data_IF_626436949996
#
_entry.id   IF_626436949996
#
_cell.length_a   1.000
_cell.length_b   1.000
_cell.length_c   1.000
_cell.angle_alpha   90.00
_cell.angle_beta   90.00
_cell.angle_gamma   90.00
#
_symmetry.space_group_name_H-M   'P 1'
#
loop_
_entity.id
_entity.type
_entity.pdbx_description
1 polymer ?
#
# COMPACT_ATOMS: atom_id res chain seq x y z
N UNK A 1 -13.08 -14.11 -8.25
CA UNK A 1 -12.62 -13.66 -7.27
C UNK A 1 -13.07 -12.73 -6.42
N UNK A 2 -13.41 -13.85 -5.22
CA UNK A 2 -14.86 -12.69 -4.31
C UNK A 2 -13.70 -12.04 -3.40
N UNK A 3 -14.38 -10.88 -2.45
CA UNK A 3 -13.66 -9.67 -1.57
C UNK A 3 -13.46 -10.60 -0.72
N UNK A 4 -13.75 -11.93 0.08
CA UNK A 4 -13.35 -12.75 1.03
C UNK A 4 -11.96 -13.07 0.88
N UNK A 5 -11.67 -13.67 -0.80
CA UNK A 5 -10.22 -14.73 -0.97
C UNK A 5 -9.53 -13.43 -1.00
N UNK A 6 -9.84 -12.30 -1.66
CA UNK A 6 -8.83 -11.09 -1.74
C UNK A 6 -8.16 -10.70 -0.53
N UNK A 7 -9.24 -10.68 0.09
CA UNK A 7 -8.84 -10.39 1.61
C UNK A 7 -8.02 -10.86 2.24
N UNK A 8 -7.91 -12.59 2.09
CA UNK A 8 -6.89 -13.57 2.56
C UNK A 8 -6.20 -13.08 1.92
N UNK A 9 -5.97 -13.27 0.45
CA UNK A 9 -4.75 -13.42 0.05
C UNK A 9 -3.61 -11.92 0.25
N UNK A 10 -4.06 -10.50 0.52
CA UNK A 10 -3.79 -9.65 0.85
C UNK A 10 -2.70 -9.39 2.55
N UNK A 11 -4.01 -10.19 3.19
CA UNK A 11 -3.41 -10.57 4.82
C UNK A 11 -2.18 -11.80 4.68
N UNK A 12 -2.05 -12.52 3.87
CA UNK A 12 -1.07 -13.38 4.10
C UNK A 12 0.35 -12.59 3.25
N UNK A 13 0.40 -11.06 2.79
CA UNK A 13 1.31 -10.58 1.84
C UNK A 13 1.73 -9.56 2.80
N UNK A 14 1.29 -9.30 4.30
CA UNK A 14 1.39 -8.63 5.21
C UNK A 14 1.15 -7.03 4.99
N UNK A 15 -0.50 -7.39 4.11
CA UNK A 15 -1.63 -6.44 4.51
C UNK A 15 -2.67 -6.63 5.35
N UNK A 16 -3.07 -5.42 6.32
CA UNK A 16 -4.50 -5.48 6.45
C UNK A 16 -5.53 -4.36 5.53
N UNK A 17 -7.34 -5.33 5.28
CA UNK A 17 -7.93 -5.09 4.71
C UNK A 17 -9.36 -4.74 5.32
N UNK A 18 -9.93 -3.97 5.34
CA UNK A 18 -10.79 -3.64 5.54
C UNK A 18 -12.03 -2.68 5.68
N UNK A 19 -13.42 -2.65 5.32
CA UNK A 19 -14.50 -1.99 5.16
C UNK A 19 -14.37 -0.22 5.86
N UNK A 20 -14.13 0.66 4.64
CA UNK A 20 -14.38 1.82 5.25
C UNK A 20 -16.13 2.35 5.36
N UNK A 21 -16.60 2.07 4.10
CA UNK A 21 -17.80 2.10 3.84
C UNK A 21 -18.19 0.94 3.31
N UNK A 22 -19.59 1.01 2.61
CA UNK A 22 -20.03 0.18 1.50
C UNK A 22 -19.52 0.09 0.10
N UNK A 23 -18.87 1.67 -0.21
CA UNK A 23 -18.06 1.65 -1.71
C UNK A 23 -16.39 1.88 -1.32
N UNK A 24 -15.41 1.51 0.10
CA UNK A 24 -14.71 1.99 -0.11
C UNK A 24 -14.00 1.29 0.72
N UNK A 25 -12.84 0.20 1.09
CA UNK A 25 -12.13 -0.47 1.74
C UNK A 25 -10.37 0.54 1.98
N UNK A 26 -9.45 -0.16 3.05
CA UNK A 26 -8.83 0.73 3.43
C UNK A 26 -8.08 -0.54 3.42
N UNK A 27 -6.43 -0.20 3.20
CA UNK A 27 -5.99 -1.26 3.07
C UNK A 27 -4.06 -0.54 3.81
N UNK A 28 -4.39 -1.38 4.41
CA UNK A 28 -2.81 -1.64 5.55
C UNK A 28 -1.47 -1.86 5.69
N UNK A 29 -0.50 -1.64 5.64
CA UNK A 29 0.62 -2.17 5.39
C UNK A 29 1.33 -2.23 6.68
N UNK A 30 1.60 -3.68 7.10
CA UNK A 30 1.59 -4.01 8.67
C UNK A 30 2.51 -4.46 8.72
N UNK A 31 3.35 -4.58 9.94
CA UNK A 31 5.11 -5.19 10.39
C UNK A 31 4.57 -5.62 11.90
N UNK A 32 5.48 -6.03 12.52
CA UNK A 32 5.66 -6.75 13.88
C UNK A 32 5.09 -5.40 14.98
N UNK A 33 5.57 -4.18 14.34
CA UNK A 33 5.19 -2.87 15.09
C UNK A 33 3.56 -2.29 15.24
N UNK A 34 3.19 -3.14 13.54
CA UNK A 34 1.96 -2.25 13.94
C UNK A 34 1.63 -1.75 12.46
N UNK A 35 0.40 -1.01 12.06
CA UNK A 35 0.72 -0.39 10.86
C UNK A 35 1.92 1.03 10.30
N UNK A 36 2.08 0.86 9.45
CA UNK A 36 3.24 1.69 8.86
C UNK A 36 2.90 2.70 7.95
N UNK A 37 1.65 2.05 6.85
CA UNK A 37 1.10 2.76 5.63
C UNK A 37 -0.51 2.65 5.62
N UNK A 38 -0.96 3.21 5.30
CA UNK A 38 -2.09 3.16 4.25
C UNK A 38 -3.15 3.46 3.65
N UNK A 39 -3.68 3.45 2.65
CA UNK A 39 -4.70 4.06 1.79
C UNK A 39 -5.62 3.63 1.08
N UNK A 40 -6.97 4.21 0.75
CA UNK A 40 -7.86 3.75 0.49
C UNK A 40 -8.07 3.34 -1.04
N UNK A 41 -9.30 2.52 -1.67
CA UNK A 41 -9.37 2.23 -2.56
C UNK A 41 -11.18 1.92 -2.76
N UNK A 42 -11.71 2.63 -4.38
CA UNK A 42 -12.82 2.10 -4.24
C UNK A 42 -13.27 0.63 -4.66
N UNK A 43 -14.63 -0.04 -3.99
CA UNK A 43 -14.76 -1.52 -3.82
C UNK A 43 -14.49 -1.93 -5.51
N UNK A 44 -15.39 -0.91 -6.22
CA UNK A 44 -15.49 -1.59 -7.60
C UNK A 44 -14.49 -1.03 -8.50
N UNK A 45 -13.34 -0.35 -8.23
CA UNK A 45 -12.07 -0.43 -8.70
C UNK A 45 -10.49 -0.96 -8.22
N UNK A 46 -10.25 -1.86 -7.30
CA UNK A 46 -9.40 -2.33 -6.51
C UNK A 46 -8.07 -2.05 -7.28
N UNK A 47 -7.91 -3.28 -8.37
CA UNK A 47 -6.63 -2.86 -9.25
C UNK A 47 -6.34 -1.61 -9.65
N UNK A 48 -7.09 -1.25 -10.24
CA UNK A 48 -7.28 0.33 -11.00
C UNK A 48 -6.51 1.26 -9.81
N UNK A 49 -7.11 1.69 -8.55
CA UNK A 49 -6.80 2.29 -8.02
C UNK A 49 -5.32 1.81 -6.59
N UNK A 50 -5.23 0.70 -6.42
CA UNK A 50 -3.61 -0.06 -6.29
C UNK A 50 -2.68 0.42 -7.09
N UNK A 51 -2.84 0.34 -8.40
CA UNK A 51 -1.98 0.45 -9.89
C UNK A 51 -2.19 2.47 -9.88
N UNK A 52 -3.25 3.10 -9.04
CA UNK A 52 -2.50 4.41 -9.30
C UNK A 52 -1.50 5.19 -7.66
N UNK A 53 -1.97 4.47 -7.10
CA UNK A 53 -1.32 4.36 -5.60
C UNK A 53 0.06 4.08 -6.07
N UNK A 54 0.65 3.11 -6.25
CA UNK A 54 1.92 2.34 -7.03
C UNK A 54 2.34 3.66 -8.05
N UNK A 55 2.02 4.14 -8.65
CA UNK A 55 2.34 5.40 -9.89
C UNK A 55 2.85 6.29 -8.73
N UNK A 56 1.42 6.95 -7.65
CA UNK A 56 2.05 8.15 -6.99
C UNK A 56 3.19 7.52 -6.06
N UNK A 57 3.35 6.67 -5.64
CA UNK A 57 4.69 6.20 -4.44
C UNK A 57 5.71 6.50 -5.49
N UNK A 58 5.44 6.02 -6.90
CA UNK A 58 7.26 5.89 -7.40
C UNK A 58 7.23 7.36 -7.99
N UNK A 59 6.52 7.93 -8.24
CA UNK A 59 6.88 9.93 -8.51
C UNK A 59 7.18 10.32 -7.55
N UNK A 60 6.74 10.40 -6.41
CA UNK A 60 6.96 11.16 -4.91
C UNK A 60 7.43 10.35 -4.01
N UNK A 61 8.83 9.52 -4.40
CA UNK A 61 9.65 8.85 -3.60
C UNK A 61 10.50 9.69 -2.99
N UNK A 62 11.46 10.63 -3.58
CA UNK A 62 11.87 11.56 -2.53
C UNK A 62 11.18 13.01 -2.12
N UNK A 63 9.90 12.98 -2.66
CA UNK A 63 8.96 14.08 -1.72
C UNK A 63 8.45 13.00 -0.44
N UNK A 64 8.29 12.03 -0.60
CA UNK A 64 7.99 11.27 0.48
C UNK A 64 8.93 11.65 1.63
N UNK A 65 10.06 10.93 1.00
CA UNK A 65 11.72 10.86 1.54
C UNK A 65 11.88 11.79 2.70
N UNK A 66 11.54 13.36 2.14
CA UNK A 66 12.11 14.21 2.53
C UNK A 66 10.81 14.55 3.32
N UNK A 67 9.60 14.94 3.52
CA UNK A 67 8.83 14.64 4.55
C UNK A 67 8.88 14.05 5.62
N UNK A 68 9.45 12.86 5.46
CA UNK A 68 9.51 11.64 6.47
C UNK A 68 10.55 12.24 7.23
N UNK A 69 12.03 13.02 6.99
CA UNK A 69 13.30 13.19 7.40
C UNK A 69 12.91 14.43 8.44
N UNK A 70 11.88 15.44 7.43
CA UNK A 70 11.76 16.70 8.26
C UNK A 70 10.65 16.38 9.56
N UNK A 71 10.33 15.81 9.11
CA UNK A 71 9.14 15.21 10.20
C UNK A 71 9.10 14.58 11.67
N UNK A 72 10.53 13.34 11.27
CA UNK A 72 10.95 12.33 12.00
C UNK A 72 12.10 12.17 12.64
N UNK A 73 12.72 13.47 12.15
CA UNK A 73 14.37 13.95 12.20
C UNK A 73 15.48 12.45 11.90
N UNK A 74 14.94 11.54 11.02
CA UNK A 74 15.76 10.50 10.61
C UNK A 74 16.34 10.92 9.56
N UNK A 75 17.57 9.89 9.42
CA UNK A 75 18.37 10.29 8.64
C UNK A 75 17.81 9.92 7.02
N UNK A 76 18.29 11.23 6.17
CA UNK A 76 17.49 10.98 5.03
C UNK A 76 17.23 9.37 4.18
N UNK A 77 19.10 8.98 4.00
CA UNK A 77 18.90 8.02 3.82
C UNK A 77 17.85 6.58 3.78
N UNK A 78 17.86 6.80 5.29
CA UNK A 78 16.58 5.64 5.80
C UNK A 78 14.87 6.07 5.20
N UNK A 79 15.08 7.36 5.39
CA UNK A 79 13.58 7.81 4.49
C UNK A 79 13.34 7.06 3.43
N UNK A 80 14.48 7.08 2.64
CA UNK A 80 14.64 6.62 1.11
C UNK A 80 14.40 5.68 0.94
N UNK A 81 14.95 5.16 1.59
CA UNK A 81 14.67 3.52 2.14
C UNK A 81 13.62 2.96 2.43
N UNK A 82 12.20 3.64 3.52
CA UNK A 82 11.14 3.59 3.89
C UNK A 82 10.36 3.73 2.92
N UNK A 83 10.58 4.89 2.02
CA UNK A 83 9.80 5.04 0.66
C UNK A 83 9.70 3.91 0.13
N UNK A 84 11.07 3.63 -0.52
CA UNK A 84 11.37 2.66 -1.78
C UNK A 84 10.38 1.32 -1.21
N UNK A 85 10.38 0.84 0.28
CA UNK A 85 10.18 -0.18 0.49
C UNK A 85 8.84 0.44 0.19
N UNK A 86 7.68 0.74 0.66
CA UNK A 86 6.44 1.35 0.23
C UNK A 86 5.94 1.13 -0.80
N UNK A 87 7.00 1.42 -1.98
CA UNK A 87 6.78 1.43 -3.67
C UNK A 87 6.65 -0.02 -3.78
N UNK A 88 7.51 -0.85 -3.10
CA UNK A 88 8.08 -2.25 -3.76
C UNK A 88 6.48 -3.06 -2.76
N UNK A 89 6.15 -2.46 -1.89
CA UNK A 89 5.00 -3.54 -1.39
C UNK A 89 3.87 -3.22 -2.38
N UNK A 90 3.67 -1.81 -2.29
CA UNK A 90 2.35 -1.50 -3.61
C UNK A 90 2.75 -2.42 -4.96
N UNK A 91 4.06 -2.54 -5.33
CA UNK A 91 4.30 -3.13 -6.57
C UNK A 91 3.75 -4.51 -6.47
N UNK A 92 4.22 -5.46 -5.08
CA UNK A 92 3.95 -6.92 -5.09
C UNK A 92 2.55 -7.24 -5.29
N UNK A 93 1.82 -5.86 -4.01
CA UNK A 93 0.57 -6.05 -4.40
C UNK A 93 0.06 -5.71 -5.25
N UNK A 94 -0.09 -4.45 -6.22
CA UNK A 94 -0.11 -5.18 -7.61
C UNK A 94 -0.24 -6.46 -8.06
N UNK A 95 0.91 -6.69 -8.33
CA UNK A 95 1.02 -7.92 -9.08
C UNK A 95 0.22 -8.76 -8.45
N UNK A 96 0.04 -9.48 -6.91
CA UNK A 96 -0.43 -10.18 -6.71
C UNK A 96 -1.90 -10.17 -7.37
N UNK A 97 -2.46 -9.41 -6.79
CA UNK A 97 -4.02 -8.86 -7.50
C UNK A 97 -4.54 -9.26 -8.86
N UNK A 98 -3.49 -8.32 -10.04
CA UNK A 98 -3.56 -8.41 -11.40
C UNK A 98 -3.43 -10.09 -11.67
N UNK A 99 -2.73 -11.08 -11.15
CA UNK A 99 -2.90 -12.35 -11.58
C UNK A 99 -3.89 -12.92 -11.45
N UNK A 100 -4.49 -12.77 -9.92
CA UNK A 100 -5.82 -13.37 -9.42
C UNK A 100 -7.11 -13.09 -10.08
N UNK A 101 -6.57 -11.42 -11.12
CA UNK A 101 -7.99 -11.00 -11.51
C UNK A 101 -8.72 -11.94 -12.45
N UNK A 102 -8.60 -12.83 -12.86
CA UNK A 102 -9.34 -13.95 -13.69
C UNK A 102 -11.04 -13.94 -13.55
#
# INVERSE_FOLDING_TARGET
MNTKDMIRICEHNGWRVYKNDCSELIFEAVNDVGSYYNFYVRTNHIVEDIHDQLAKANASINSYATQLHTSTMCPLNDCEMAARHIANKLCELYQILSATKN
#
